data_IF_122688899962
#
_entry.id   IF_122688899962
#
_cell.length_a   1.000
_cell.length_b   1.000
_cell.length_c   1.000
_cell.angle_alpha   90.00
_cell.angle_beta   90.00
_cell.angle_gamma   90.00
#
_symmetry.space_group_name_H-M   'P 1'
#
loop_
_entity.id
_entity.type
_entity.pdbx_description
1 polymer ?
#
# COMPACT_ATOMS: atom_id res chain seq x y z
N UNK A 1 -26.24 -19.65 53.47
CA UNK A 1 -24.71 -18.68 53.23
C UNK A 1 -24.01 -20.00 52.56
N UNK A 2 -23.61 -19.46 51.39
CA UNK A 2 -22.47 -19.35 49.89
C UNK A 2 -23.40 -19.79 48.77
N UNK A 3 -23.19 -18.68 47.77
CA UNK A 3 -22.48 -18.42 46.51
C UNK A 3 -22.69 -19.19 45.82
N UNK A 4 -23.29 -19.39 44.47
CA UNK A 4 -23.41 -18.64 43.82
C UNK A 4 -21.76 -18.94 42.66
N UNK A 5 -22.16 -19.13 41.40
CA UNK A 5 -21.13 -19.36 40.70
C UNK A 5 -21.65 -19.82 38.97
N UNK A 6 -22.46 -18.54 38.44
CA UNK A 6 -23.09 -18.93 36.74
C UNK A 6 -21.87 -19.18 36.14
N UNK A 7 -21.08 -20.43 35.68
CA UNK A 7 -20.46 -20.31 34.31
C UNK A 7 -20.83 -19.77 33.55
N UNK A 8 -20.30 -18.52 33.05
CA UNK A 8 -20.88 -17.64 31.44
C UNK A 8 -20.56 -18.57 30.26
N UNK A 9 -21.38 -19.18 29.08
CA UNK A 9 -21.32 -19.87 28.06
C UNK A 9 -20.52 -18.21 27.32
N UNK A 10 -18.80 -18.99 26.89
CA UNK A 10 -18.29 -18.16 25.58
C UNK A 10 -18.85 -19.08 24.62
N UNK A 11 -19.70 -18.15 24.05
CA UNK A 11 -19.80 -17.89 22.35
C UNK A 11 -18.56 -17.52 21.98
N UNK A 12 -17.84 -18.23 21.19
CA UNK A 12 -16.71 -17.97 20.00
C UNK A 12 -17.58 -17.44 18.54
N UNK A 13 -17.10 -16.36 18.83
CA UNK A 13 -17.56 -15.74 17.62
C UNK A 13 -16.66 -15.98 16.40
N UNK A 14 -17.73 -15.65 15.18
CA UNK A 14 -16.95 -16.22 13.79
C UNK A 14 -15.55 -15.82 13.83
N UNK A 15 -14.60 -16.18 12.80
CA UNK A 15 -13.37 -15.77 12.29
C UNK A 15 -14.01 -14.51 11.16
N UNK A 16 -13.57 -13.34 11.81
CA UNK A 16 -13.48 -11.72 10.79
C UNK A 16 -13.11 -11.96 9.59
N UNK A 17 -13.44 -11.59 8.77
CA UNK A 17 -12.88 -11.35 7.39
C UNK A 17 -11.92 -10.77 7.28
N UNK A 18 -10.71 -11.29 6.82
CA UNK A 18 -9.19 -11.54 6.97
C UNK A 18 -9.20 -9.84 6.23
N UNK A 19 -8.26 -9.51 6.54
CA UNK A 19 -8.07 -8.40 5.97
C UNK A 19 -7.68 -8.49 4.00
N UNK A 20 -8.48 -7.92 3.47
CA UNK A 20 -8.44 -7.56 2.39
C UNK A 20 -7.33 -7.40 2.45
N UNK A 21 -6.07 -7.16 1.03
CA UNK A 21 -4.83 -6.80 0.87
C UNK A 21 -4.97 -5.64 0.52
N UNK A 22 -5.41 -4.64 1.75
CA UNK A 22 -5.59 -2.84 1.81
C UNK A 22 -4.52 -2.76 1.71
N UNK A 23 -3.42 -2.64 0.64
CA UNK A 23 -2.03 -2.11 1.24
C UNK A 23 -2.47 -0.15 0.96
N UNK A 24 -2.43 0.35 2.39
CA UNK A 24 -3.18 1.56 2.39
C UNK A 24 -2.63 2.28 1.78
N UNK A 25 -3.31 2.79 0.77
CA UNK A 25 -3.56 4.57 -0.07
C UNK A 25 -3.00 5.41 1.37
N UNK A 26 -1.73 5.60 1.35
CA UNK A 26 -1.43 6.66 2.42
C UNK A 26 -0.14 7.18 1.65
N UNK A 27 -0.51 8.31 0.68
CA UNK A 27 0.01 9.30 0.90
C UNK A 27 1.43 10.11 0.52
N UNK A 28 2.57 9.34 0.32
CA UNK A 28 3.79 9.00 0.24
C UNK A 28 4.49 8.64 -0.97
N UNK A 29 3.40 9.04 -2.27
CA UNK A 29 2.58 8.31 -2.94
C UNK A 29 3.06 7.03 -3.99
N UNK A 30 4.40 7.82 -4.33
CA UNK A 30 4.87 7.44 -6.07
C UNK A 30 5.73 5.81 -5.87
N UNK A 31 6.61 6.15 -4.59
CA UNK A 31 7.89 4.39 -4.26
C UNK A 31 7.33 4.00 -3.27
N UNK A 32 6.53 2.69 -3.49
CA UNK A 32 6.60 1.25 -2.96
C UNK A 32 7.04 0.20 -3.02
N UNK A 33 7.51 -0.26 -1.81
CA UNK A 33 7.95 -1.43 -1.09
C UNK A 33 7.28 -2.58 -1.82
N UNK A 34 7.57 -3.63 -2.49
CA UNK A 34 6.67 -4.82 -2.54
C UNK A 34 7.64 -6.21 -1.60
N UNK A 35 6.51 -7.27 -1.25
CA UNK A 35 6.74 -8.16 -0.61
C UNK A 35 8.29 -8.76 -1.27
N UNK A 36 8.48 -8.81 -2.22
CA UNK A 36 9.59 -9.14 -2.92
C UNK A 36 10.30 -8.62 -2.52
N UNK A 37 10.96 -7.57 -1.71
CA UNK A 37 12.08 -6.68 -1.46
C UNK A 37 12.73 -5.56 -2.45
N UNK A 38 11.75 -5.77 -3.82
CA UNK A 38 11.87 -4.35 -4.77
C UNK A 38 10.86 -2.96 -4.42
N UNK A 39 11.45 -2.26 -5.48
CA UNK A 39 10.26 -1.21 -5.22
C UNK A 39 10.10 -0.60 -6.56
N UNK A 40 8.38 -0.27 -6.35
CA UNK A 40 8.07 0.14 -7.72
C UNK A 40 7.56 2.08 -7.62
N UNK A 41 7.99 2.03 -8.83
CA UNK A 41 7.29 3.35 -8.98
C UNK A 41 6.24 3.86 -9.53
N UNK A 42 5.50 4.84 -9.32
CA UNK A 42 3.95 5.15 -9.60
C UNK A 42 3.97 6.55 -9.94
N UNK A 43 3.80 6.78 -11.42
CA UNK A 43 3.05 8.56 -11.39
C UNK A 43 2.10 8.85 -10.50
N UNK A 44 2.63 10.26 -10.44
CA UNK A 44 1.93 10.76 -9.68
C UNK A 44 0.57 11.63 -10.20
N UNK A 45 0.36 11.38 -11.38
CA UNK A 45 -0.82 11.95 -11.81
C UNK A 45 -1.52 10.67 -12.29
N UNK A 46 -2.60 10.23 -11.70
CA UNK A 46 -4.11 9.26 -11.80
C UNK A 46 -4.17 9.24 -13.37
N UNK A 47 -3.98 8.49 -13.99
CA UNK A 47 -4.93 8.41 -15.98
C UNK A 47 -6.31 9.17 -15.54
N UNK A 48 -7.00 10.06 -16.08
CA UNK A 48 -8.36 10.37 -16.25
C UNK A 48 -9.43 8.92 -16.36
N UNK A 49 -8.50 8.49 -17.90
CA UNK A 49 -9.75 7.34 -18.28
C UNK A 49 -9.88 6.09 -17.70
N UNK A 50 -8.93 5.34 -16.83
CA UNK A 50 -8.98 4.56 -15.90
C UNK A 50 -8.99 4.48 -14.59
N UNK A 51 -8.76 5.44 -13.95
CA UNK A 51 -8.61 5.35 -12.71
C UNK A 51 -7.34 5.12 -11.65
N UNK A 52 -6.29 4.62 -12.89
CA UNK A 52 -5.48 4.36 -12.42
C UNK A 52 -3.92 4.85 -12.33
N UNK A 53 -3.39 4.69 -11.24
CA UNK A 53 -1.40 5.03 -11.54
C UNK A 53 -0.75 4.01 -12.25
N UNK A 54 -0.20 4.95 -13.53
CA UNK A 54 0.88 4.40 -14.27
C UNK A 54 2.04 3.49 -13.24
N UNK A 55 2.39 2.73 -13.77
CA UNK A 55 3.73 2.12 -12.88
C UNK A 55 5.15 2.59 -13.73
N UNK A 56 5.91 3.12 -13.87
CA UNK A 56 6.69 4.16 -14.03
C UNK A 56 8.17 3.19 -14.16
N UNK A 57 8.01 2.04 -13.41
CA UNK A 57 9.49 1.10 -13.37
C UNK A 57 9.35 0.29 -11.80
N UNK A 58 10.37 -0.97 -11.55
CA UNK A 58 10.58 -1.59 -10.48
C UNK A 58 12.14 -1.22 -10.34
N UNK A 59 12.36 -1.16 -9.54
CA UNK A 59 13.83 -0.94 -9.13
C UNK A 59 14.14 -2.04 -7.66
N UNK A 60 15.55 -2.17 -7.51
CA UNK A 60 16.09 -3.17 -6.59
C UNK A 60 16.22 -1.75 -5.80
N UNK A 61 16.69 -0.81 -5.61
CA UNK A 61 16.91 -0.11 -4.97
C UNK A 61 16.47 1.06 -4.20
N UNK A 62 15.82 1.53 -3.26
CA UNK A 62 15.46 3.08 -3.12
C UNK A 62 15.93 4.35 -4.05
N UNK A 63 16.93 3.98 -3.79
CA UNK A 63 17.91 5.34 -4.72
C UNK A 63 17.93 5.43 -5.97
N UNK A 64 17.46 4.31 -6.67
CA UNK A 64 17.33 4.13 -8.16
C UNK A 64 16.41 4.67 -8.31
N UNK A 65 14.77 3.95 -7.45
CA UNK A 65 13.75 4.96 -7.81
C UNK A 65 13.70 6.93 -7.69
N UNK A 66 14.34 6.88 -6.90
CA UNK A 66 14.22 8.52 -6.40
C UNK A 66 15.11 9.12 -8.00
N UNK A 67 16.10 8.64 -8.21
CA UNK A 67 17.04 8.86 -9.34
C UNK A 67 16.11 8.94 -10.38
N UNK A 68 15.51 8.04 -10.72
CA UNK A 68 14.64 7.81 -11.61
C UNK A 68 13.39 9.10 -11.91
N UNK A 69 12.62 9.60 -10.30
CA UNK A 69 11.74 9.93 -10.49
C UNK A 69 12.25 11.43 -10.85
N UNK A 70 12.92 11.56 -10.25
CA UNK A 70 13.76 13.17 -10.45
C UNK A 70 14.11 13.54 -11.86
N UNK A 71 14.48 12.22 -12.53
CA UNK A 71 15.15 12.29 -14.14
C UNK A 71 13.57 12.82 -14.95
N UNK A 72 12.40 11.93 -14.40
CA UNK A 72 10.89 11.72 -14.86
C UNK A 72 10.20 13.48 -15.01
N UNK A 73 10.65 13.74 -13.85
CA UNK A 73 10.15 15.22 -13.40
C UNK A 73 11.06 16.36 -14.27
N UNK A 74 11.76 16.24 -14.56
CA UNK A 74 13.02 17.01 -15.06
C UNK A 74 12.49 17.02 -16.78
N UNK A 75 12.19 15.72 -17.47
CA UNK A 75 12.05 15.73 -18.60
C UNK A 75 10.49 16.07 -19.22
N UNK A 76 9.86 15.89 -18.12
CA UNK A 76 8.16 16.90 -18.14
C UNK A 76 8.78 18.17 -18.15
N UNK A 77 9.46 18.91 -17.49
CA UNK A 77 9.58 20.44 -17.17
C UNK A 77 10.08 21.02 -18.47
N UNK A 78 10.96 20.29 -19.34
CA UNK A 78 11.21 20.77 -19.96
C UNK A 78 10.76 21.41 -21.57
N UNK A 79 9.64 20.85 -21.94
CA UNK A 79 8.75 21.34 -22.86
C UNK A 79 7.46 22.23 -22.09
#
# INVERSE_FOLDING_TARGET
MATGGMAASQSFPAPAPQPSTAHGVSERTMIRKLKSGKYRLYSRKVDPKTGKRKNLGTFDTREEALKHERAVQFFKRRR
#
